data_IF_535618232628
#
_entry.id   IF_535618232628
#
_cell.length_a   1.000
_cell.length_b   1.000
_cell.length_c   1.000
_cell.angle_alpha   90.00
_cell.angle_beta   90.00
_cell.angle_gamma   90.00
#
_symmetry.space_group_name_H-M   'P 1'
#
loop_
_entity.id
_entity.type
_entity.pdbx_description
1 polymer ?
#
# COMPACT_ATOMS: atom_id res chain seq x y z
N UNK A 1 42.77 19.80 -4.37
CA UNK A 1 42.05 19.73 -4.72
C UNK A 1 41.77 18.01 -5.26
N UNK A 2 41.16 17.62 -4.23
CA UNK A 2 40.72 16.21 -4.99
C UNK A 2 38.98 16.42 -5.57
N UNK A 3 39.20 16.09 -6.62
CA UNK A 3 37.51 15.85 -7.37
C UNK A 3 37.01 14.61 -6.82
N UNK A 4 35.81 14.82 -6.05
CA UNK A 4 35.53 13.41 -5.86
C UNK A 4 34.09 13.25 -7.34
N UNK A 5 34.25 12.21 -7.93
CA UNK A 5 33.04 12.00 -8.86
C UNK A 5 31.91 11.18 -8.32
N UNK A 6 30.76 12.04 -7.80
CA UNK A 6 29.68 11.02 -7.70
C UNK A 6 28.82 11.01 -8.49
N UNK A 7 29.27 9.35 -8.63
CA UNK A 7 28.23 8.25 -9.67
C UNK A 7 27.30 7.83 -9.34
N UNK A 8 26.31 8.85 -10.04
CA UNK A 8 24.92 7.94 -9.82
C UNK A 8 24.69 6.67 -10.71
N UNK A 9 24.80 5.73 -9.49
CA UNK A 9 23.97 4.79 -9.65
C UNK A 9 22.76 4.55 -10.15
N UNK A 10 22.44 4.70 -11.42
CA UNK A 10 20.55 4.24 -11.40
C UNK A 10 20.46 3.08 -11.47
N UNK A 11 19.49 2.77 -10.48
CA UNK A 11 19.52 1.12 -9.96
C UNK A 11 18.21 1.02 -11.48
N UNK A 12 18.55 0.41 -12.53
CA UNK A 12 17.27 0.14 -13.75
C UNK A 12 17.11 -1.49 -13.03
N UNK A 13 15.56 -1.26 -12.68
CA UNK A 13 14.92 -1.95 -12.32
C UNK A 13 14.54 -2.95 -13.59
N UNK A 14 15.45 -4.00 -13.96
CA UNK A 14 15.25 -4.82 -14.83
C UNK A 14 14.15 -5.40 -14.54
N UNK A 15 13.18 -4.89 -15.62
CA UNK A 15 11.83 -5.77 -15.63
C UNK A 15 12.06 -7.34 -16.50
N UNK A 16 11.79 -8.54 -15.67
CA UNK A 16 12.29 -9.79 -16.28
C UNK A 16 10.72 -9.96 -16.05
N UNK A 17 10.00 -10.04 -17.73
CA UNK A 17 9.22 -10.28 -18.44
C UNK A 17 8.98 -11.90 -18.22
N UNK A 18 8.81 -12.34 -17.39
CA UNK A 18 7.90 -13.58 -17.13
C UNK A 18 7.28 -14.07 -18.40
N UNK A 19 7.57 -14.86 -19.66
CA UNK A 19 6.91 -15.36 -20.71
C UNK A 19 6.13 -16.16 -20.32
N UNK A 20 4.90 -16.32 -20.48
CA UNK A 20 4.00 -16.90 -19.93
C UNK A 20 4.20 -18.30 -20.99
N UNK A 21 4.53 -19.01 -21.05
CA UNK A 21 4.74 -20.48 -21.71
C UNK A 21 2.94 -20.94 -22.18
N UNK A 22 2.88 -20.89 -23.00
CA UNK A 22 1.50 -21.69 -23.50
C UNK A 22 1.68 -22.77 -22.97
N UNK A 23 1.26 -23.41 -21.76
CA UNK A 23 0.29 -24.83 -21.67
C UNK A 23 -0.38 -25.07 -22.61
N UNK A 24 1.00 -26.38 -23.70
CA UNK A 24 0.11 -27.51 -24.40
C UNK A 24 -0.43 -28.63 -23.64
N UNK A 25 -2.03 -28.38 -24.01
CA UNK A 25 -3.07 -29.24 -23.86
C UNK A 25 -2.48 -30.55 -24.52
N UNK A 26 -1.68 -31.00 -25.72
CA UNK A 26 -1.68 -31.18 -26.92
C UNK A 26 -0.94 -33.33 -26.39
N UNK A 27 -1.12 -33.57 -24.94
CA UNK A 27 -0.63 -34.19 -23.96
C UNK A 27 -1.63 -35.26 -23.88
N UNK A 28 -2.85 -35.45 -24.50
CA UNK A 28 -4.05 -36.40 -24.13
C UNK A 28 -4.38 -37.49 -25.52
N UNK A 29 -3.13 -37.33 -26.37
CA UNK A 29 -3.40 -38.40 -27.41
C UNK A 29 -2.10 -39.09 -27.27
N UNK A 30 -2.16 -40.15 -26.15
CA UNK A 30 -1.22 -41.03 -26.49
C UNK A 30 -2.03 -42.60 -27.16
N UNK A 31 -2.20 -43.28 -28.27
CA UNK A 31 -3.18 -44.42 -28.09
C UNK A 31 -1.67 -45.45 -27.99
N UNK A 32 -2.19 -46.62 -26.63
CA UNK A 32 -1.64 -47.85 -26.50
C UNK A 32 -0.68 -47.53 -24.96
N UNK A 33 -1.44 -47.65 -23.66
CA UNK A 33 -0.77 -48.04 -22.91
C UNK A 33 -2.17 -48.70 -21.56
N UNK A 34 -2.70 -50.04 -22.65
CA UNK A 34 -3.03 -51.39 -21.67
C UNK A 34 -2.14 -51.35 -20.43
N UNK A 35 -2.67 -50.88 -19.54
CA UNK A 35 -2.34 -51.52 -18.17
C UNK A 35 -2.84 -52.78 -17.82
N UNK A 36 -2.56 -54.34 -18.29
CA UNK A 36 -2.93 -55.65 -18.23
C UNK A 36 -2.28 -55.72 -16.30
N UNK A 37 -3.23 -55.51 -16.19
CA UNK A 37 -3.04 -55.53 -14.01
C UNK A 37 -3.82 -57.28 -13.94
N UNK A 38 -2.68 -58.24 -14.19
CA UNK A 38 -2.64 -59.73 -13.98
C UNK A 38 -3.10 -59.90 -12.18
N UNK A 39 -4.95 -60.51 -11.95
CA UNK A 39 -5.07 -60.50 -10.76
C UNK A 39 -6.23 -59.91 -10.29
N UNK A 40 -7.59 -59.60 -10.93
CA UNK A 40 -8.61 -58.79 -10.10
C UNK A 40 -9.53 -59.44 -10.77
N UNK A 41 -10.21 -60.74 -9.92
CA UNK A 41 -11.57 -61.24 -10.69
C UNK A 41 -13.03 -60.28 -10.26
N UNK A 42 -12.89 -59.71 -11.84
CA UNK A 42 -13.92 -58.64 -11.46
C UNK A 42 -15.72 -59.36 -10.81
N UNK A 43 -15.86 -61.04 -11.47
CA UNK A 43 -16.54 -61.75 -10.99
C UNK A 43 -17.10 -61.61 -9.93
N UNK A 44 -15.82 -61.73 -8.66
CA UNK A 44 -16.82 -61.70 -7.45
C UNK A 44 -16.84 -60.23 -6.58
N UNK A 45 -17.25 -59.55 -7.39
CA UNK A 45 -17.19 -58.04 -6.81
C UNK A 45 -18.58 -57.74 -7.39
N UNK A 46 -19.76 -58.63 -7.82
CA UNK A 46 -20.88 -58.65 -7.88
C UNK A 46 -21.69 -57.60 -9.19
N UNK A 47 -20.73 -56.96 -10.33
CA UNK A 47 -20.83 -56.34 -11.01
C UNK A 47 -21.14 -57.20 -12.46
N UNK A 48 -22.88 -58.33 -12.75
CA UNK A 48 -22.43 -58.46 -13.81
C UNK A 48 -23.25 -57.58 -14.98
N UNK A 49 -21.84 -57.00 -15.74
CA UNK A 49 -21.63 -56.42 -16.83
C UNK A 49 -22.48 -57.04 -18.10
N UNK A 50 -23.41 -57.79 -17.85
CA UNK A 50 -23.89 -58.58 -19.31
C UNK A 50 -25.15 -57.97 -19.71
N UNK A 51 -26.02 -57.13 -18.69
CA UNK A 51 -26.97 -56.42 -18.59
C UNK A 51 -27.18 -54.97 -19.85
N UNK A 52 -27.27 -55.76 -21.55
CA UNK A 52 -27.66 -55.12 -22.35
C UNK A 52 -27.18 -53.68 -22.56
N UNK A 53 -26.42 -53.75 -23.52
CA UNK A 53 -25.55 -52.74 -24.23
C UNK A 53 -26.74 -51.59 -24.68
N UNK A 54 -27.37 -50.78 -23.94
CA UNK A 54 -27.94 -49.50 -23.83
C UNK A 54 -27.25 -48.62 -25.38
N UNK A 55 -27.46 -48.69 -26.22
CA UNK A 55 -26.46 -47.46 -27.32
C UNK A 55 -26.01 -46.22 -26.51
N UNK A 56 -25.45 -46.02 -26.39
CA UNK A 56 -24.79 -44.24 -25.97
C UNK A 56 -25.72 -43.51 -26.66
N UNK A 57 -26.28 -42.39 -25.90
CA UNK A 57 -26.99 -41.84 -26.96
C UNK A 57 -25.77 -40.62 -27.91
N UNK A 58 -26.24 -40.48 -28.75
CA UNK A 58 -25.32 -39.59 -30.04
C UNK A 58 -24.43 -38.89 -29.28
N UNK A 59 -23.94 -38.20 -29.67
CA UNK A 59 -22.44 -37.29 -28.83
C UNK A 59 -23.36 -35.87 -29.04
N UNK A 60 -24.74 -35.51 -30.10
CA UNK A 60 -25.89 -34.83 -30.34
C UNK A 60 -26.86 -34.59 -29.59
N UNK A 61 -26.98 -35.32 -28.82
CA UNK A 61 -28.18 -35.80 -27.76
C UNK A 61 -28.00 -35.33 -26.21
N UNK A 62 -28.11 -33.84 -26.07
CA UNK A 62 -28.06 -33.46 -24.48
C UNK A 62 -28.47 -33.94 -23.57
N UNK A 63 -27.67 -34.99 -22.73
CA UNK A 63 -27.86 -35.29 -21.60
C UNK A 63 -28.66 -34.42 -20.79
N UNK A 64 -29.30 -33.43 -20.42
CA UNK A 64 -30.40 -32.65 -20.10
C UNK A 64 -31.25 -31.52 -20.83
N UNK A 65 -32.73 -31.70 -21.26
CA UNK A 65 -33.77 -31.37 -21.94
C UNK A 65 -33.43 -30.18 -21.65
N UNK A 66 -31.98 -29.61 -22.46
CA UNK A 66 -31.88 -27.64 -22.64
C UNK A 66 -32.45 -27.46 -23.69
N UNK A 67 -33.74 -26.50 -23.59
CA UNK A 67 -34.65 -26.14 -24.42
C UNK A 67 -33.43 -25.05 -25.00
N UNK A 68 -33.86 -25.10 -26.79
CA UNK A 68 -32.81 -24.33 -27.72
C UNK A 68 -33.28 -22.60 -27.34
N UNK A 69 -31.94 -22.28 -27.56
CA UNK A 69 -32.01 -20.27 -27.00
C UNK A 69 -32.99 -19.84 -28.44
N UNK A 70 -33.72 -19.72 -28.36
CA UNK A 70 -34.29 -18.52 -28.82
C UNK A 70 -34.33 -17.31 -29.06
N UNK A 71 -34.58 -16.38 -30.52
CA UNK A 71 -34.51 -15.05 -30.79
C UNK A 71 -34.67 -14.57 -29.56
N UNK A 72 -36.18 -14.78 -29.00
CA UNK A 72 -36.66 -14.14 -27.44
C UNK A 72 -35.44 -14.06 -26.41
N UNK A 73 -34.89 -15.17 -25.97
CA UNK A 73 -33.90 -15.41 -25.08
C UNK A 73 -32.71 -14.51 -25.61
N UNK A 74 -32.21 -14.78 -26.73
CA UNK A 74 -31.11 -13.59 -27.20
C UNK A 74 -31.46 -12.03 -26.77
N UNK A 75 -32.72 -11.74 -27.26
CA UNK A 75 -33.32 -10.60 -27.16
C UNK A 75 -33.13 -10.00 -25.48
N UNK A 76 -33.68 -10.86 -24.75
CA UNK A 76 -33.82 -10.48 -23.56
C UNK A 76 -32.34 -10.69 -22.69
N UNK A 77 -31.70 -11.45 -23.11
CA UNK A 77 -30.19 -11.41 -22.55
C UNK A 77 -29.37 -10.07 -22.80
N UNK A 78 -29.73 -9.45 -24.17
CA UNK A 78 -29.10 -8.48 -24.62
C UNK A 78 -30.50 -7.38 -24.97
N UNK A 79 -30.82 -6.61 -23.59
CA UNK A 79 -31.83 -6.08 -23.40
C UNK A 79 -31.18 -4.70 -23.88
N UNK A 80 -32.15 -3.46 -24.69
CA UNK A 80 -31.36 -2.24 -24.82
C UNK A 80 -31.23 -1.70 -23.11
N UNK A 81 -30.20 -1.19 -22.71
CA UNK A 81 -30.02 -0.69 -20.89
C UNK A 81 -30.52 0.75 -21.71
N UNK A 82 -31.71 0.94 -21.22
CA UNK A 82 -32.82 2.17 -21.50
C UNK A 82 -31.99 2.93 -20.31
N UNK A 83 -30.84 3.77 -19.90
CA UNK A 83 -30.33 4.12 -19.08
C UNK A 83 -29.25 4.34 -18.70
N UNK A 84 -28.41 4.88 -19.74
CA UNK A 84 -27.11 4.92 -19.63
C UNK A 84 -26.65 4.56 -18.27
N UNK A 85 -25.75 3.58 -17.65
CA UNK A 85 -24.84 3.42 -16.79
C UNK A 85 -24.10 4.53 -16.86
N UNK A 86 -24.28 5.69 -15.91
CA UNK A 86 -23.41 6.86 -15.50
C UNK A 86 -22.53 6.05 -15.07
N UNK A 87 -21.44 6.05 -16.00
CA UNK A 87 -19.92 5.65 -15.41
C UNK A 87 -19.62 6.03 -13.61
N UNK A 88 -19.59 5.73 -12.76
CA UNK A 88 -19.51 6.18 -11.43
C UNK A 88 -17.84 6.81 -11.72
N UNK A 89 -16.88 6.47 -12.82
CA UNK A 89 -15.80 7.25 -12.65
C UNK A 89 -15.81 8.63 -12.30
N UNK A 90 -17.13 9.76 -12.24
CA UNK A 90 -17.00 11.04 -12.51
C UNK A 90 -17.73 11.10 -10.61
N UNK A 91 -17.71 10.02 -10.26
CA UNK A 91 -18.10 10.52 -8.88
C UNK A 91 -16.63 11.04 -7.63
N UNK A 92 -17.14 12.34 -7.54
CA UNK A 92 -15.90 12.69 -6.10
C UNK A 92 -16.18 12.54 -4.67
N UNK A 93 -15.31 11.54 -4.35
CA UNK A 93 -15.15 10.84 -3.52
C UNK A 93 -14.10 11.76 -2.17
N UNK A 94 -14.12 11.30 -1.32
CA UNK A 94 -13.11 11.72 0.02
C UNK A 94 -13.11 11.40 1.00
N UNK A 95 -11.95 11.42 1.71
CA UNK A 95 -11.33 10.31 2.64
C UNK A 95 -10.56 11.36 3.85
N UNK A 96 -10.63 10.96 4.67
CA UNK A 96 -9.83 11.64 6.12
C UNK A 96 -9.35 10.54 7.03
N UNK A 97 -8.02 10.40 6.80
CA UNK A 97 -7.18 9.94 8.09
C UNK A 97 -6.22 10.43 8.81
N UNK A 98 -7.07 10.29 10.31
CA UNK A 98 -6.12 10.41 11.17
C UNK A 98 -5.06 9.28 11.62
N UNK A 99 -4.05 9.27 11.16
CA UNK A 99 -2.87 7.88 11.41
C UNK A 99 -2.75 8.29 12.47
N UNK A 100 -2.49 9.22 13.28
CA UNK A 100 -1.18 9.55 14.70
C UNK A 100 -2.40 10.24 15.54
N UNK A 101 -2.85 10.37 16.52
CA UNK A 101 -2.72 11.41 17.22
C UNK A 101 -2.22 10.89 18.50
N UNK A 102 -1.29 10.86 19.18
CA UNK A 102 -0.49 9.91 20.03
C UNK A 102 0.32 10.77 21.29
N UNK A 103 0.30 10.75 22.11
CA UNK A 103 0.71 10.73 23.47
C UNK A 103 1.97 10.26 23.69
N UNK A 104 3.67 10.80 24.35
CA UNK A 104 4.59 9.63 23.58
C UNK A 104 5.31 10.76 24.99
N UNK A 105 5.90 9.70 25.62
CA UNK A 105 6.18 9.91 26.97
C UNK A 105 8.19 10.09 26.78
N UNK A 106 8.72 11.20 27.03
CA UNK A 106 9.79 11.70 26.90
C UNK A 106 10.47 11.75 28.46
N UNK A 107 12.06 11.65 28.24
CA UNK A 107 13.01 11.78 30.05
C UNK A 107 12.38 13.42 30.30
N UNK A 108 12.38 14.24 29.33
CA UNK A 108 12.10 15.57 29.77
C UNK A 108 10.95 16.06 29.71
N UNK A 109 9.40 15.44 29.76
CA UNK A 109 8.45 16.01 29.38
C UNK A 109 7.34 15.08 28.78
N UNK A 110 6.69 15.66 27.81
CA UNK A 110 5.86 15.15 27.31
C UNK A 110 5.44 15.30 25.79
N UNK A 111 5.20 15.01 24.64
CA UNK A 111 4.84 15.22 23.21
C UNK A 111 3.58 14.59 23.10
N UNK A 112 2.99 15.71 22.37
CA UNK A 112 2.19 15.12 21.17
C UNK A 112 2.39 15.29 19.99
N UNK A 113 1.95 13.98 19.48
CA UNK A 113 2.20 14.32 17.73
C UNK A 113 0.74 13.38 16.92
N UNK A 114 0.78 14.31 15.62
CA UNK A 114 -0.32 13.93 14.85
C UNK A 114 0.14 13.57 13.28
N UNK A 115 -0.42 12.72 12.77
CA UNK A 115 -0.35 12.56 11.57
C UNK A 115 -1.44 12.29 11.00
N UNK A 116 -2.00 13.46 10.21
CA UNK A 116 -3.05 13.47 9.23
C UNK A 116 -2.78 13.91 8.36
N UNK A 117 -4.06 12.76 6.94
CA UNK A 117 -4.27 12.91 5.33
C UNK A 117 -5.60 12.81 5.30
N UNK A 118 -5.64 13.54 4.16
CA UNK A 118 -7.07 13.46 3.54
C UNK A 118 -6.68 13.58 2.09
N UNK A 119 -7.74 13.11 0.84
CA UNK A 119 -8.17 13.55 -0.30
C UNK A 119 -9.31 13.72 -1.01
N UNK A 120 -9.57 13.88 -2.09
CA UNK A 120 -10.85 14.38 -2.78
C UNK A 120 -10.37 14.22 -4.31
N UNK A 121 -11.25 13.55 -4.26
CA UNK A 121 -11.09 13.64 -6.25
C UNK A 121 -11.70 12.54 -6.76
N UNK A 122 -11.69 11.67 -8.09
CA UNK A 122 -11.88 10.50 -8.90
C UNK A 122 -11.56 9.26 -8.21
N UNK A 123 -11.16 8.30 -9.57
CA UNK A 123 -10.14 7.07 -8.99
C UNK A 123 -8.26 7.29 -9.53
N UNK A 124 -8.88 8.22 -10.61
CA UNK A 124 -7.35 8.62 -11.03
C UNK A 124 -6.38 9.42 -10.70
N UNK A 125 -7.18 10.56 -10.44
CA UNK A 125 -7.06 11.76 -10.03
C UNK A 125 -7.79 12.58 -8.54
N UNK A 126 -6.67 12.90 -8.07
CA UNK A 126 -6.85 13.18 -6.51
C UNK A 126 -6.16 14.38 -5.92
N UNK A 127 -6.85 15.32 -4.84
CA UNK A 127 -6.19 16.04 -4.42
C UNK A 127 -6.20 15.84 -3.23
N UNK A 128 -4.66 15.60 -2.08
CA UNK A 128 -4.43 15.23 -1.11
C UNK A 128 -3.57 16.67 -0.47
N UNK A 129 -4.29 16.16 0.98
CA UNK A 129 -3.81 17.57 1.98
C UNK A 129 -3.25 16.65 2.91
N UNK A 130 -2.58 17.03 3.52
CA UNK A 130 -1.46 15.99 4.39
C UNK A 130 -1.18 16.94 5.84
N UNK A 131 -0.96 16.85 6.71
CA UNK A 131 -0.39 17.31 7.99
C UNK A 131 0.17 16.51 8.97
N UNK A 132 1.20 16.56 9.58
CA UNK A 132 1.98 16.33 10.33
C UNK A 132 2.88 17.34 11.46
N UNK A 133 3.05 16.57 12.37
CA UNK A 133 3.58 18.02 13.38
C UNK A 133 4.09 17.04 14.91
N UNK A 134 4.57 17.60 16.07
CA UNK A 134 4.66 17.25 17.13
C UNK A 134 4.78 18.78 18.40
N UNK A 135 3.91 18.61 19.09
CA UNK A 135 4.25 19.60 20.11
C UNK A 135 4.78 19.09 21.49
N UNK A 136 6.33 19.79 22.22
CA UNK A 136 6.67 19.09 22.89
C UNK A 136 6.91 20.41 24.23
N UNK A 137 5.97 19.78 25.76
CA UNK A 137 5.61 20.65 26.77
C UNK A 137 4.94 21.91 26.18
N UNK A 138 3.45 21.89 25.26
CA UNK A 138 2.74 22.58 24.77
C UNK A 138 3.51 23.88 23.49
N UNK A 139 4.85 23.20 23.12
CA UNK A 139 5.38 24.37 22.12
C UNK A 139 5.42 23.30 21.23
N UNK A 140 5.14 24.06 19.89
CA UNK A 140 4.99 23.41 18.40
C UNK A 140 6.55 23.10 17.41
N UNK A 141 7.22 21.83 17.90
CA UNK A 141 8.71 21.49 17.89
C UNK A 141 9.16 21.78 16.17
N UNK A 142 7.72 20.85 15.62
CA UNK A 142 7.79 20.30 13.92
C UNK A 142 6.52 20.39 13.63
N UNK A 143 6.34 21.32 12.73
CA UNK A 143 4.51 21.63 12.29
C UNK A 143 4.80 21.69 10.46
N UNK A 144 4.10 20.92 9.42
CA UNK A 144 4.14 20.65 8.22
C UNK A 144 2.89 20.49 7.64
N UNK A 145 2.46 21.01 6.26
CA UNK A 145 1.57 20.94 5.71
C UNK A 145 1.74 20.85 3.82
N UNK A 146 0.81 19.46 3.68
CA UNK A 146 1.40 19.27 1.87
C UNK A 146 -0.27 19.38 1.47
N UNK A 147 0.07 20.05 0.69
CA UNK A 147 -0.84 20.19 -1.01
C UNK A 147 -0.41 19.40 -2.20
N UNK A 148 -0.77 18.04 -2.36
CA UNK A 148 -0.22 17.18 -3.62
C UNK A 148 -1.49 16.91 -4.32
N UNK A 149 -1.11 16.86 -5.59
CA UNK A 149 -1.75 16.29 -6.50
C UNK A 149 -1.42 14.93 -7.20
N UNK A 150 -1.94 14.10 -6.65
CA UNK A 150 -2.15 12.35 -6.46
C UNK A 150 -2.53 12.21 -8.16
N UNK A 151 -2.05 10.73 -8.97
CA UNK A 151 -2.91 10.58 -10.29
C UNK A 151 -2.12 9.08 -10.22
N UNK A 152 -3.16 8.44 -10.68
CA UNK A 152 -2.74 7.20 -10.38
C UNK A 152 -2.74 6.26 -11.55
N UNK A 153 -0.97 6.11 -11.69
CA UNK A 153 -0.41 5.12 -12.93
C UNK A 153 -1.01 3.52 -12.84
N UNK A 154 -1.03 3.11 -11.87
CA UNK A 154 -1.51 1.75 -11.21
C UNK A 154 -2.48 1.36 -10.34
N UNK A 155 -3.40 0.79 -10.44
CA UNK A 155 -4.15 -0.13 -9.03
C UNK A 155 -3.60 -0.16 -7.55
N UNK A 156 -2.10 -0.09 -8.00
CA UNK A 156 -1.14 0.07 -6.26
C UNK A 156 -0.36 1.16 -6.34
N UNK A 157 0.07 1.79 -7.11
CA UNK A 157 1.05 3.48 -7.24
C UNK A 157 0.03 4.53 -7.93
N UNK A 158 0.28 5.79 -7.09
CA UNK A 158 0.01 6.51 -7.41
C UNK A 158 1.02 7.79 -7.21
N UNK A 159 1.34 8.36 -8.25
CA UNK A 159 2.33 10.11 -8.60
C UNK A 159 2.01 10.87 -7.61
N UNK A 160 2.77 11.47 -7.28
CA UNK A 160 2.31 12.65 -6.05
C UNK A 160 3.28 14.10 -6.37
N UNK A 161 2.57 14.77 -7.09
CA UNK A 161 3.50 16.31 -7.14
C UNK A 161 2.56 17.71 -6.27
N UNK A 162 3.51 18.12 -6.04
CA UNK A 162 2.54 19.48 -5.39
C UNK A 162 3.70 20.42 -4.27
N UNK A 163 3.28 21.02 -3.42
CA UNK A 163 4.01 21.71 -2.17
C UNK A 163 3.83 21.37 -0.83
N UNK A 164 4.71 21.21 -0.21
CA UNK A 164 5.07 21.24 1.45
C UNK A 164 5.60 22.35 1.50
N UNK A 165 4.75 23.07 3.20
CA UNK A 165 4.83 24.11 3.96
C UNK A 165 5.52 23.65 5.09
N UNK A 166 6.71 23.85 5.41
CA UNK A 166 7.35 23.40 7.17
C UNK A 166 6.70 25.28 8.03
N UNK A 167 6.44 24.97 9.15
CA UNK A 167 6.01 25.84 10.04
C UNK A 167 6.76 26.34 10.70
N UNK A 168 7.19 24.61 11.10
CA UNK A 168 8.69 24.42 12.41
C UNK A 168 9.64 22.98 12.04
N UNK A 169 10.89 23.14 12.51
CA UNK A 169 11.37 24.30 13.32
C UNK A 169 11.79 25.43 12.49
N UNK A 170 12.72 26.33 13.01
CA UNK A 170 13.02 27.77 12.64
C UNK A 170 11.83 28.22 11.79
N UNK A 171 11.97 29.48 10.18
CA UNK A 171 11.61 29.88 9.93
C UNK A 171 10.77 28.77 8.42
N UNK A 172 9.50 29.59 8.37
CA UNK A 172 8.89 28.69 7.78
C UNK A 172 9.31 28.79 5.72
N UNK A 173 9.13 27.63 5.55
CA UNK A 173 10.08 27.35 4.25
C UNK A 173 9.08 26.31 3.35
N UNK A 174 9.28 26.39 1.99
CA UNK A 174 8.56 26.48 1.31
C UNK A 174 9.38 24.96 0.07
N UNK A 175 8.66 23.57 0.21
CA UNK A 175 9.24 23.26 -1.13
C UNK A 175 8.20 22.15 -2.04
N UNK A 176 8.55 22.53 -3.13
CA UNK A 176 8.37 21.64 -4.13
C UNK A 176 8.18 20.23 -4.03
N UNK A 177 7.24 19.36 -4.50
CA UNK A 177 7.51 17.86 -3.73
C UNK A 177 6.92 17.09 -5.18
N UNK A 178 7.84 16.19 -5.37
CA UNK A 178 7.66 14.98 -6.29
C UNK A 178 7.55 13.80 -5.38
N UNK A 179 6.47 12.75 -5.95
CA UNK A 179 6.70 11.21 -4.81
C UNK A 179 5.74 10.29 -5.73
N UNK A 180 5.94 9.04 -4.61
CA UNK A 180 5.24 7.87 -5.55
C UNK A 180 4.86 7.45 -3.86
N UNK A 181 3.56 6.96 -4.34
CA UNK A 181 2.62 6.70 -2.77
C UNK A 181 2.73 5.09 -3.39
N UNK A 182 1.95 4.01 -2.50
CA UNK A 182 1.40 2.75 -2.92
C UNK A 182 1.47 1.91 -1.97
N UNK A 183 1.00 0.45 -2.26
CA UNK A 183 0.44 -0.61 -1.82
C UNK A 183 1.44 -1.93 -2.74
N UNK A 184 2.77 -1.91 -2.81
CA UNK A 184 3.41 -2.88 -3.49
C UNK A 184 3.25 -4.37 -2.95
N UNK A 185 3.30 -4.58 -2.01
CA UNK A 185 2.69 -5.57 -1.43
C UNK A 185 1.21 -5.83 -0.43
N UNK A 186 0.46 -7.13 -0.44
CA UNK A 186 -0.33 -6.58 0.57
C UNK A 186 0.01 -6.53 1.82
N UNK A 187 -0.73 -5.40 2.20
CA UNK A 187 -0.57 -4.89 4.08
C UNK A 187 0.34 -3.87 4.13
N UNK A 188 1.11 -3.93 3.13
CA UNK A 188 2.56 -2.84 2.57
C UNK A 188 1.90 -1.79 2.73
N UNK A 189 2.19 -0.38 3.18
CA UNK A 189 2.17 0.43 2.45
C UNK A 189 3.36 1.15 2.55
N UNK A 190 3.77 2.17 1.01
CA UNK A 190 5.04 2.57 1.50
C UNK A 190 5.07 4.01 0.20
N UNK A 191 5.87 4.63 0.74
CA UNK A 191 5.91 6.49 0.17
C UNK A 191 7.58 6.78 0.21
N UNK A 192 7.37 7.49 -0.69
CA UNK A 192 8.52 8.05 -1.13
C UNK A 192 8.92 9.27 -1.90
N UNK A 193 9.22 10.46 -1.00
CA UNK A 193 8.74 11.75 -1.69
C UNK A 193 10.20 12.76 -1.74
N UNK A 194 10.25 13.38 -3.22
CA UNK A 194 11.78 14.52 -3.13
C UNK A 194 11.58 15.25 -3.07
N UNK A 195 12.08 16.37 -2.46
CA UNK A 195 11.54 17.70 -2.30
C UNK A 195 12.68 18.64 -2.55
N UNK A 196 12.39 19.93 -3.25
CA UNK A 196 13.09 21.21 -3.78
C UNK A 196 12.52 22.12 -2.98
N UNK A 197 13.23 22.44 -1.98
CA UNK A 197 13.20 23.93 -1.26
C UNK A 197 14.22 25.18 -1.45
N UNK A 198 13.78 26.34 -0.63
CA UNK A 198 14.36 27.61 -1.18
C UNK A 198 15.84 27.50 -0.87
N UNK A 199 16.66 28.20 -1.96
CA UNK A 199 17.99 28.16 -1.30
C UNK A 199 18.74 27.18 -1.83
N UNK A 200 18.20 26.21 -2.68
CA UNK A 200 18.93 24.52 -3.56
C UNK A 200 18.77 23.76 -2.07
N UNK A 201 18.01 23.75 -1.18
CA UNK A 201 17.48 22.49 -0.08
C UNK A 201 16.87 21.54 -0.86
N UNK A 202 17.42 20.32 -1.16
CA UNK A 202 16.75 19.19 -1.31
C UNK A 202 16.63 18.17 -0.07
N UNK A 203 15.49 17.43 -0.20
CA UNK A 203 15.32 16.16 0.71
C UNK A 203 14.43 15.33 -0.08
N UNK A 204 14.63 14.34 0.79
CA UNK A 204 14.01 12.44 0.54
C UNK A 204 13.34 12.34 1.84
N UNK A 205 11.94 11.93 1.52
CA UNK A 205 11.71 11.11 2.59
C UNK A 205 11.03 9.80 2.12
N UNK A 206 11.44 8.77 2.84
CA UNK A 206 10.90 7.60 2.35
C UNK A 206 10.40 6.76 3.76
N UNK A 207 9.04 6.59 3.33
CA UNK A 207 8.22 5.83 4.96
C UNK A 207 7.58 4.30 4.22
N UNK A 208 7.52 3.43 5.34
CA UNK A 208 6.84 2.27 5.12
C UNK A 208 5.76 2.06 6.19
N UNK A 209 5.24 1.30 6.13
CA UNK A 209 4.51 0.56 7.35
C UNK A 209 3.29 -0.40 6.89
N UNK A 210 3.12 -1.19 7.53
CA UNK A 210 3.03 -2.88 7.27
C UNK A 210 2.02 -3.20 8.11
N UNK A 211 0.47 -3.43 7.92
CA UNK A 211 -0.71 -3.98 8.83
C UNK A 211 -0.56 -5.29 9.17
N UNK A 212 0.05 -5.84 10.24
CA UNK A 212 0.02 -7.23 10.62
C UNK A 212 -1.50 -7.88 11.45
N UNK A 213 -1.75 -8.14 10.40
CA UNK A 213 -3.52 -8.35 11.46
C UNK A 213 -3.10 -10.18 12.22
N UNK A 214 -3.35 -9.81 13.95
CA UNK A 214 -2.83 -10.98 14.80
C UNK A 214 -4.14 -11.74 14.46
N UNK A 215 -5.19 -11.03 14.39
CA UNK A 215 -6.74 -10.96 15.26
C UNK A 215 -7.55 -10.55 13.82
N UNK A 216 -8.74 -10.63 14.04
CA UNK A 216 -10.00 -10.13 13.17
C UNK A 216 -10.28 -8.40 13.99
N UNK A 217 -9.30 -8.10 14.98
CA UNK A 217 -9.39 -6.20 15.54
C UNK A 217 -8.29 -6.32 16.20
N UNK A 218 -7.32 -6.86 16.05
CA UNK A 218 -5.78 -6.88 16.57
C UNK A 218 -5.30 -6.91 15.81
N UNK A 219 -4.30 -5.26 15.48
CA UNK A 219 -3.31 -4.93 14.20
C UNK A 219 -2.09 -4.81 14.99
N UNK A 220 -0.83 -5.44 14.55
CA UNK A 220 0.28 -4.92 14.41
C UNK A 220 1.09 -4.38 13.77
N UNK A 221 1.30 -2.70 13.89
CA UNK A 221 2.00 -2.27 13.12
C UNK A 221 3.34 -1.93 13.17
N UNK A 222 4.19 -2.60 12.53
CA UNK A 222 5.66 -1.51 12.28
C UNK A 222 5.56 -0.82 10.84
N UNK A 223 6.43 0.06 11.83
CA UNK A 223 7.00 1.54 10.36
C UNK A 223 8.09 2.02 10.58
N UNK A 224 8.71 2.19 9.35
CA UNK A 224 9.83 2.84 9.61
C UNK A 224 9.86 3.96 8.44
N UNK A 225 10.76 4.78 8.79
CA UNK A 225 10.95 6.57 7.66
C UNK A 225 12.33 6.39 8.10
N UNK A 226 12.68 7.22 7.21
CA UNK A 226 14.25 7.87 7.00
C UNK A 226 13.82 9.28 6.64
N UNK A 227 14.92 9.86 6.47
CA UNK A 227 14.95 11.07 5.99
C UNK A 227 16.21 11.67 5.69
N UNK A 228 16.71 12.45 4.48
CA UNK A 228 17.62 12.65 3.92
C UNK A 228 17.47 14.04 3.38
N UNK A 229 18.79 14.59 3.71
CA UNK A 229 19.09 15.98 3.33
C UNK A 229 20.12 15.96 2.10
N UNK A 230 20.08 17.06 1.26
CA UNK A 230 20.96 17.10 0.38
C UNK A 230 22.50 18.12 0.85
N UNK A 231 21.66 18.73 1.92
CA UNK A 231 22.72 20.06 2.51
C UNK A 231 22.33 19.81 4.66
N UNK A 232 23.11 20.63 5.08
CA UNK A 232 22.93 20.83 6.90
C UNK A 232 22.14 22.47 6.56
N UNK A 233 21.28 22.54 7.78
CA UNK A 233 20.22 23.31 7.83
C UNK A 233 20.13 23.41 9.55
N UNK A 234 20.93 24.28 9.93
CA UNK A 234 21.13 24.29 11.59
C UNK A 234 20.17 25.23 12.05
N UNK A 235 19.40 25.62 11.25
CA UNK A 235 17.77 26.42 12.11
C UNK A 235 16.81 25.34 11.88
N UNK A 236 17.36 24.20 11.12
CA UNK A 236 16.06 23.65 11.21
C UNK A 236 16.30 22.01 11.25
N UNK A 237 17.48 22.12 12.33
CA UNK A 237 18.05 20.94 12.94
C UNK A 237 17.96 19.95 12.29
N UNK A 238 18.85 19.78 11.21
CA UNK A 238 19.24 18.86 9.91
C UNK A 238 20.39 18.84 9.37
N UNK A 239 21.07 17.56 9.33
CA UNK A 239 22.50 17.40 8.78
C UNK A 239 22.38 16.83 7.14
N UNK A 240 23.10 17.14 6.51
CA UNK A 240 23.23 16.61 5.71
C UNK A 240 23.77 15.25 4.91
N UNK A 241 22.86 14.34 4.06
CA UNK A 241 22.89 13.31 4.11
C UNK A 241 21.47 12.44 4.64
N UNK A 242 21.84 11.13 5.20
CA UNK A 242 20.84 10.50 5.79
C UNK A 242 20.64 11.52 7.73
N UNK A 243 19.90 12.04 7.64
CA UNK A 243 19.61 13.30 8.64
C UNK A 243 18.81 11.93 10.03
N UNK A 244 18.26 11.23 9.84
CA UNK A 244 16.52 11.04 10.30
C UNK A 244 16.63 9.37 10.10
N UNK A 245 16.30 8.71 11.31
CA UNK A 245 15.61 7.56 10.96
C UNK A 245 14.01 7.04 12.36
N UNK A 246 12.97 7.05 11.96
CA UNK A 246 12.10 6.62 13.01
C UNK A 246 11.88 5.19 11.97
N UNK A 247 11.99 4.10 13.97
CA UNK A 247 10.79 3.28 14.08
C UNK A 247 9.80 3.57 14.61
N UNK A 248 8.78 2.82 14.54
CA UNK A 248 7.39 2.67 15.14
C UNK A 248 7.19 0.86 15.49
N UNK A 249 6.46 0.66 16.40
CA UNK A 249 5.78 -0.75 16.24
C UNK A 249 4.54 -0.40 17.39
N UNK A 250 2.93 -0.34 16.83
CA UNK A 250 2.08 0.24 17.52
C UNK A 250 1.16 -0.99 17.53
N UNK A 251 0.29 -1.42 18.36
CA UNK A 251 -0.14 -2.62 18.54
C UNK A 251 -1.92 -1.78 18.68
N UNK A 252 -2.48 -1.89 17.90
CA UNK A 252 -4.13 -1.55 17.36
C UNK A 252 -5.04 -2.10 18.06
N UNK A 253 -5.98 -2.02 18.82
CA UNK A 253 -7.41 -2.86 18.44
C UNK A 253 -8.70 -1.81 18.26
N UNK A 254 -8.97 -2.86 16.98
CA UNK A 254 -10.50 -2.11 16.23
C UNK A 254 -11.71 -2.19 17.36
N UNK A 255 -12.05 -0.91 17.47
CA UNK A 255 -13.09 -0.89 18.65
C UNK A 255 -14.27 -1.03 17.22
N UNK A 256 -14.24 0.12 16.51
CA UNK A 256 -15.18 -0.09 15.50
C UNK A 256 -14.22 -0.03 14.08
N UNK A 257 -14.71 -0.36 12.82
CA UNK A 257 -13.16 -0.27 11.37
C UNK A 257 -12.81 1.58 11.25
N UNK A 258 -13.66 2.27 12.09
CA UNK A 258 -13.24 4.00 12.10
C UNK A 258 -12.32 4.35 12.93
N UNK A 259 -12.38 3.90 14.14
CA UNK A 259 -11.68 4.27 15.38
C UNK A 259 -10.77 3.12 15.82
N UNK A 260 -9.35 2.93 16.07
CA UNK A 260 -8.49 2.33 16.63
C UNK A 260 -7.60 2.84 17.94
N UNK A 261 -8.01 2.68 19.02
CA UNK A 261 -7.32 3.09 19.82
C UNK A 261 -5.86 2.46 19.97
N UNK A 262 -4.67 2.72 20.36
CA UNK A 262 -3.36 1.79 19.81
C UNK A 262 -2.68 2.37 21.73
N UNK A 263 -1.36 1.26 21.55
CA UNK A 263 -0.32 1.54 22.38
C UNK A 263 0.76 1.28 21.44
N UNK A 264 1.73 1.85 21.78
CA UNK A 264 3.39 1.60 20.93
C UNK A 264 4.38 2.03 21.41
N UNK A 265 5.59 1.76 20.71
CA UNK A 265 7.07 1.69 21.10
C UNK A 265 7.08 2.72 19.84
N UNK A 266 8.05 3.88 19.74
CA UNK A 266 8.73 4.21 18.73
C UNK A 266 10.51 4.75 19.12
N UNK A 267 10.96 4.71 18.23
CA UNK A 267 12.81 4.78 18.92
C UNK A 267 12.82 5.84 17.29
N UNK A 268 13.31 7.25 17.42
CA UNK A 268 14.09 7.72 16.48
C UNK A 268 15.60 8.20 16.61
N UNK A 269 16.12 7.80 15.76
CA UNK A 269 17.63 8.33 15.52
C UNK A 269 18.22 9.32 14.51
N UNK A 270 19.21 10.39 15.23
CA UNK A 270 19.67 11.02 14.63
C UNK A 270 21.06 10.70 13.91
N UNK A 271 21.49 10.88 12.73
CA UNK A 271 22.67 11.02 12.01
C UNK A 271 23.81 12.29 11.76
N UNK A 272 25.09 11.98 11.43
CA UNK A 272 26.06 12.99 10.67
C UNK A 272 25.91 14.35 11.39
N UNK A 273 25.54 15.16 10.73
CA UNK A 273 25.47 16.80 11.34
C UNK A 273 23.75 17.12 12.05
N UNK A 274 22.97 16.44 11.76
CA UNK A 274 21.70 15.86 13.20
C UNK A 274 21.87 16.37 14.84
N UNK A 275 21.60 17.36 15.01
CA UNK A 275 21.90 17.33 16.71
C UNK A 275 20.80 16.14 16.72
N UNK A 276 21.53 15.71 18.03
CA UNK A 276 20.92 14.55 18.93
C UNK A 276 19.61 15.21 19.71
N UNK A 277 18.26 14.82 19.85
CA UNK A 277 17.50 15.23 20.80
C UNK A 277 17.57 14.20 22.01
N UNK A 278 16.96 14.78 22.97
CA UNK A 278 17.76 14.44 24.72
C UNK A 278 17.49 12.59 24.65
N UNK A 279 16.01 12.05 23.95
CA UNK A 279 15.60 11.02 23.54
C UNK A 279 16.51 9.92 22.45
N UNK A 280 17.43 10.49 21.84
CA UNK A 280 17.90 10.06 20.57
C UNK A 280 18.45 8.32 20.63
N UNK A 281 18.23 7.81 19.89
CA UNK A 281 18.43 6.51 20.03
C UNK A 281 17.70 5.60 21.22
N UNK A 282 16.35 6.20 21.66
CA UNK A 282 15.76 5.48 23.30
C UNK A 282 14.39 5.27 22.57
N UNK A 283 13.85 3.98 22.73
CA UNK A 283 12.81 3.65 22.76
C UNK A 283 11.68 4.66 23.61
N UNK A 284 11.08 4.98 23.21
CA UNK A 284 9.65 5.75 23.60
C UNK A 284 8.38 5.12 23.41
N UNK A 285 7.75 5.43 25.18
CA UNK A 285 6.37 4.74 24.44
C UNK A 285 5.13 5.52 24.23
N UNK A 286 4.38 5.44 23.14
CA UNK A 286 3.37 6.20 22.95
C UNK A 286 2.17 5.51 23.08
N UNK A 287 1.10 6.48 23.58
CA UNK A 287 -0.63 5.87 23.29
C UNK A 287 -1.05 7.09 22.44
N UNK A 288 -1.99 6.05 21.80
CA UNK A 288 -2.89 6.77 20.75
C UNK A 288 -4.19 6.44 20.09
N UNK A 289 -4.63 7.15 19.23
CA UNK A 289 -5.72 6.85 18.53
C UNK A 289 -5.53 6.76 16.70
N UNK A 290 -5.91 5.89 15.86
CA UNK A 290 -6.22 6.30 14.85
C UNK A 290 -7.61 6.16 14.42
N UNK A 291 -8.02 7.05 13.57
CA UNK A 291 -9.68 7.62 13.12
C UNK A 291 -9.41 7.46 11.54
N UNK A 292 -10.56 7.35 10.81
CA UNK A 292 -10.94 7.83 9.64
C UNK A 292 -12.41 8.08 9.07
N UNK A 293 -12.86 8.26 7.99
CA UNK A 293 -14.04 9.37 7.94
C UNK A 293 -14.02 9.05 6.57
#
# INVERSE_FOLDING_TARGET
>A
MKRLSLTCALLALASSTYGAEAMDHSMHNRPGMSMDMPGMDHAAMGHDMSAGSTPLPSASESRTPIAPITDADRQAAFAPVTGGHESHDTQLNSYLLLDRLEWQNLEAGNALAWDASGWIGGDIDRLWLRSEGERVDGRTDKAELQALWGHAISPWWEVMLGARQDFKPGSAQTWAALGIQGTPLYGVETEATAYLGEGGQTALRVKADYDLLLTSRLVLQPMAEANLYGKNDPQRHVGAGLSNTELGLRLRYQLRPELAPYVGLTWNRAYGNTPAEEDDGRARLVIGVRAWF
#
